data_IF_000682048334
#
_entry.id   IF_000682048334
#
_cell.length_a   1.000
_cell.length_b   1.000
_cell.length_c   1.000
_cell.angle_alpha   90.00
_cell.angle_beta   90.00
_cell.angle_gamma   90.00
#
_symmetry.space_group_name_H-M   'P 1'
#
loop_
_entity.id
_entity.type
_entity.pdbx_description
1 polymer ?
#
# COMPACT_ATOMS: atom_id res chain seq x y z
N UNK A 1 -13.43 5.34 -7.21
CA UNK A 1 -12.69 5.41 -8.43
C UNK A 1 -11.13 5.20 -7.75
N UNK A 2 -10.43 4.76 -8.89
CA UNK A 2 -8.46 4.82 -9.13
C UNK A 2 -8.24 5.14 -9.64
N UNK A 3 -7.29 6.28 -9.39
CA UNK A 3 -6.09 7.38 -10.20
C UNK A 3 -4.64 6.63 -10.18
N UNK A 4 -4.39 6.13 -11.33
CA UNK A 4 -3.07 5.93 -11.50
C UNK A 4 -2.37 7.08 -12.40
N UNK A 5 -1.13 7.06 -12.32
CA UNK A 5 0.24 8.54 -12.56
C UNK A 5 0.90 7.82 -12.97
N UNK A 6 1.74 8.69 -13.54
CA UNK A 6 3.11 7.87 -14.54
C UNK A 6 3.37 6.93 -14.95
N UNK A 7 4.32 5.62 -14.74
CA UNK A 7 4.69 4.80 -15.22
C UNK A 7 3.52 3.75 -14.54
N UNK A 8 2.58 3.81 -13.48
CA UNK A 8 1.25 2.83 -13.24
C UNK A 8 0.53 3.23 -14.63
N UNK A 9 0.58 4.36 -14.88
CA UNK A 9 -1.17 4.65 -15.64
C UNK A 9 -0.69 4.56 -17.44
N UNK A 10 0.78 3.84 -17.57
CA UNK A 10 1.26 3.43 -18.74
C UNK A 10 1.04 2.30 -18.60
N UNK A 11 1.41 1.28 -17.61
CA UNK A 11 1.07 -0.04 -17.72
C UNK A 11 -0.73 -0.33 -17.64
N UNK A 12 -1.09 0.31 -16.96
CA UNK A 12 -2.72 0.38 -16.69
C UNK A 12 -3.60 0.49 -17.93
N UNK A 13 -2.97 1.59 -18.93
CA UNK A 13 -3.44 1.24 -20.24
C UNK A 13 -2.95 0.19 -21.77
N UNK A 14 -1.57 0.03 -20.81
CA UNK A 14 -1.03 -0.82 -22.08
C UNK A 14 -2.50 -2.56 -21.74
N UNK A 15 -1.96 -2.81 -20.49
CA UNK A 15 -2.51 -4.05 -20.38
C UNK A 15 -3.73 -4.00 -19.57
N UNK A 16 -4.46 -3.31 -18.92
CA UNK A 16 -5.48 -3.34 -18.59
C UNK A 16 -6.89 -3.28 -19.88
N UNK A 17 -7.80 -4.23 -19.55
CA UNK A 17 -8.54 -3.95 -20.54
C UNK A 17 -10.52 -4.34 -19.61
N UNK A 18 -11.28 -3.96 -20.27
CA UNK A 18 -12.38 -4.02 -19.49
C UNK A 18 -12.44 -5.57 -18.81
N UNK A 19 -12.69 -5.73 -17.68
CA UNK A 19 -12.88 -7.09 -17.00
C UNK A 19 -11.81 -7.39 -17.02
N UNK A 20 -10.80 -6.98 -16.68
CA UNK A 20 -9.31 -7.72 -16.20
C UNK A 20 -9.44 -7.60 -14.57
N UNK A 21 -9.27 -8.63 -13.72
CA UNK A 21 -8.72 -8.66 -12.20
C UNK A 21 -7.55 -7.87 -11.82
N UNK A 22 -7.64 -7.51 -11.21
CA UNK A 22 -6.49 -6.55 -10.68
C UNK A 22 -6.86 -6.13 -9.10
N UNK A 23 -5.38 -6.55 -8.65
CA UNK A 23 -5.20 -5.97 -6.77
C UNK A 23 -4.33 -4.50 -7.32
N UNK A 24 -5.03 -3.84 -5.71
CA UNK A 24 -4.59 -2.22 -6.29
C UNK A 24 -4.20 -1.99 -4.98
N UNK A 25 -3.56 -1.19 -4.24
CA UNK A 25 -2.97 -1.08 -3.18
C UNK A 25 -3.05 0.79 -3.54
N UNK A 26 -3.29 1.75 -2.94
CA UNK A 26 -2.67 3.13 -2.72
C UNK A 26 -3.25 3.84 -1.56
N UNK A 27 -3.51 5.45 -1.59
CA UNK A 27 -3.94 6.18 -0.87
C UNK A 27 -5.52 7.05 -1.32
N UNK A 28 -6.06 6.56 0.02
CA UNK A 28 -7.78 7.49 0.18
C UNK A 28 -7.17 8.79 -0.69
N UNK A 29 -7.81 9.92 -1.08
CA UNK A 29 -7.67 10.98 -1.14
C UNK A 29 -9.37 11.86 -1.89
N UNK A 30 -9.48 12.62 -0.78
CA UNK A 30 -10.91 13.43 -1.21
C UNK A 30 -10.42 14.81 -1.62
N UNK A 31 -10.75 15.19 -3.14
CA UNK A 31 -10.80 16.46 -3.11
C UNK A 31 -12.17 16.97 -3.97
N UNK A 32 -12.26 18.88 -3.43
CA UNK A 32 -13.36 19.55 -3.51
C UNK A 32 -12.79 20.26 -5.05
N UNK A 33 -14.41 20.18 -5.81
CA UNK A 33 -14.02 20.88 -6.93
C UNK A 33 -15.63 21.87 -7.53
N UNK A 34 -15.65 22.79 -8.18
CA UNK A 34 -16.93 23.48 -8.39
C UNK A 34 -17.44 23.00 -9.29
N UNK A 35 -18.73 22.56 -9.24
CA UNK A 35 -19.32 22.28 -10.56
C UNK A 35 -19.76 23.58 -11.49
N UNK A 36 -20.67 23.55 -12.67
CA UNK A 36 -20.59 24.31 -13.61
C UNK A 36 -21.73 25.36 -13.22
N UNK A 37 -22.77 24.99 -12.02
CA UNK A 37 -23.38 26.08 -10.99
C UNK A 37 -22.94 26.53 -9.91
N UNK A 38 -21.60 26.57 -9.40
CA UNK A 38 -20.39 27.08 -8.91
C UNK A 38 -20.68 26.52 -7.40
N UNK A 39 -21.43 25.12 -7.25
CA UNK A 39 -21.53 24.13 -6.16
C UNK A 39 -20.39 23.69 -6.32
N UNK A 40 -20.31 23.35 -4.47
CA UNK A 40 -18.83 22.64 -3.57
C UNK A 40 -19.42 21.62 -4.18
N UNK A 41 -18.79 20.67 -4.83
CA UNK A 41 -18.70 18.83 -4.84
C UNK A 41 -17.41 18.76 -4.07
N UNK A 42 -17.36 17.26 -3.40
CA UNK A 42 -16.47 16.42 -3.06
C UNK A 42 -16.24 15.19 -3.43
N UNK A 43 -15.11 14.46 -4.04
CA UNK A 43 -14.61 13.19 -4.30
C UNK A 43 -13.65 12.67 -3.66
N UNK A 44 -14.05 11.14 -3.23
CA UNK A 44 -13.11 10.54 -2.94
C UNK A 44 -12.26 9.38 -3.86
N UNK A 45 -11.53 9.16 -3.63
CA UNK A 45 -10.28 8.54 -5.03
C UNK A 45 -9.84 7.58 -3.99
N UNK A 46 -9.24 6.51 -4.85
CA UNK A 46 -7.78 6.10 -4.72
C UNK A 46 -6.48 6.22 -5.44
N UNK A 47 -5.48 7.04 -4.72
CA UNK A 47 -4.62 7.64 -5.88
C UNK A 47 -3.61 5.83 -5.84
N UNK A 48 -3.50 5.21 -7.15
CA UNK A 48 -3.06 4.07 -6.99
C UNK A 48 -1.20 4.40 -6.63
N UNK A 49 -0.34 3.56 -5.40
CA UNK A 49 1.03 3.56 -5.59
C UNK A 49 1.64 1.90 -5.39
N UNK A 50 0.21 0.79 -6.08
CA UNK A 50 0.95 -0.58 -6.79
C UNK A 50 -0.73 -0.93 -7.08
N UNK A 51 0.10 -1.96 -8.36
CA UNK A 51 -0.76 -2.83 -8.80
C UNK A 51 -0.66 -4.18 -9.77
N UNK A 52 -1.20 -5.45 -9.20
CA UNK A 52 -0.99 -6.34 -9.84
C UNK A 52 -2.00 -7.11 -10.49
N UNK A 53 -1.36 -7.62 -11.43
CA UNK A 53 -2.67 -8.52 -12.37
C UNK A 53 -2.44 -9.25 -12.01
N UNK A 54 -4.46 -9.86 -11.97
CA UNK A 54 -4.65 -11.42 -11.07
C UNK A 54 -5.62 -12.44 -12.64
N UNK A 55 -5.27 -11.97 -13.35
CA UNK A 55 -6.06 -12.44 -14.77
C UNK A 55 -5.14 -13.43 -14.74
N UNK A 56 -5.57 -14.77 -14.40
CA UNK A 56 -4.61 -15.85 -14.59
C UNK A 56 -5.02 -16.56 -16.21
N UNK A 57 -3.64 -16.57 -17.02
CA UNK A 57 -3.23 -17.19 -17.87
C UNK A 57 -4.19 -18.08 -18.57
N UNK A 58 -5.83 -17.77 -18.90
CA UNK A 58 -6.91 -18.55 -19.42
C UNK A 58 -8.13 -17.66 -20.16
N UNK A 59 -7.64 -17.30 -20.97
CA UNK A 59 -7.84 -17.64 -22.61
C UNK A 59 -6.87 -17.16 -23.74
N UNK A 60 -6.57 -17.98 -24.52
CA UNK A 60 -6.06 -17.85 -25.76
C UNK A 60 -4.89 -18.27 -26.57
N UNK A 61 -4.24 -19.14 -25.76
CA UNK A 61 -3.03 -20.27 -26.42
C UNK A 61 -3.04 -21.58 -26.67
N UNK A 62 -4.48 -22.20 -26.91
CA UNK A 62 -5.12 -23.07 -28.08
C UNK A 62 -3.84 -23.20 -28.91
N UNK A 63 -3.59 -23.85 -29.56
CA UNK A 63 -2.96 -24.67 -30.73
C UNK A 63 -1.34 -24.16 -30.72
N UNK A 64 -0.36 -25.17 -30.22
CA UNK A 64 1.12 -25.63 -30.61
C UNK A 64 1.53 -26.71 -30.16
N UNK A 65 1.54 -27.68 -30.96
CA UNK A 65 1.48 -28.88 -30.61
C UNK A 65 3.06 -29.52 -29.86
N UNK A 66 2.64 -30.81 -29.30
CA UNK A 66 3.83 -32.27 -29.38
C UNK A 66 5.38 -31.80 -28.93
N UNK A 67 5.91 -32.40 -28.07
CA UNK A 67 7.13 -33.00 -28.10
C UNK A 67 8.13 -32.73 -26.58
N UNK A 68 8.67 -33.58 -25.91
CA UNK A 68 9.15 -33.86 -25.45
C UNK A 68 9.69 -33.91 -23.47
N UNK A 69 9.40 -34.84 -23.22
CA UNK A 69 10.57 -36.28 -22.86
C UNK A 69 11.65 -36.02 -22.51
N UNK A 70 12.32 -35.06 -21.59
CA UNK A 70 13.57 -35.43 -20.78
C UNK A 70 13.16 -35.02 -19.48
N UNK A 71 13.38 -35.75 -18.36
CA UNK A 71 13.94 -36.81 -17.73
C UNK A 71 15.46 -36.01 -17.81
N UNK A 72 15.88 -36.21 -16.31
CA UNK A 72 17.79 -35.82 -16.27
C UNK A 72 17.68 -34.28 -15.36
N UNK A 73 18.45 -33.67 -14.50
CA UNK A 73 19.13 -34.60 -13.78
C UNK A 73 19.48 -34.03 -12.51
N UNK A 74 19.91 -34.74 -11.65
CA UNK A 74 20.06 -34.29 -9.76
C UNK A 74 21.50 -33.96 -9.80
N UNK A 75 21.93 -32.84 -9.04
CA UNK A 75 23.02 -32.54 -8.72
C UNK A 75 22.82 -31.32 -7.65
N UNK A 76 23.06 -32.15 -6.46
CA UNK A 76 23.40 -32.33 -5.40
C UNK A 76 24.79 -31.26 -5.85
N UNK A 77 24.56 -30.29 -4.92
CA UNK A 77 25.97 -28.65 -4.80
C UNK A 77 26.14 -29.49 -3.07
N UNK A 78 26.81 -30.00 -2.43
CA UNK A 78 27.59 -30.09 -1.84
C UNK A 78 28.70 -29.11 -1.42
N UNK A 79 29.13 -28.57 -0.65
CA UNK A 79 30.26 -27.75 0.34
C UNK A 79 29.70 -26.13 1.19
N UNK A 80 30.15 -25.92 2.23
CA UNK A 80 31.35 -26.51 3.22
C UNK A 80 31.34 -25.54 4.47
N UNK A 81 31.26 -25.58 5.93
CA UNK A 81 31.29 -25.66 6.71
C UNK A 81 32.80 -24.42 6.71
N UNK A 82 32.31 -23.22 7.00
CA UNK A 82 33.44 -22.52 7.66
C UNK A 82 32.84 -20.88 8.85
N UNK A 83 32.60 -21.43 9.73
CA UNK A 83 32.59 -20.39 10.76
C UNK A 83 33.96 -19.18 10.47
N UNK A 84 33.50 -18.14 10.73
CA UNK A 84 34.40 -16.85 11.38
C UNK A 84 33.65 -15.99 12.05
N UNK A 85 33.74 -15.62 13.25
CA UNK A 85 33.28 -15.39 14.25
C UNK A 85 33.88 -13.62 13.87
N UNK A 86 33.45 -12.24 14.61
CA UNK A 86 34.25 -11.32 14.52
C UNK A 86 33.40 -10.60 15.86
N UNK A 87 33.84 -10.70 16.75
CA UNK A 87 33.89 -9.78 18.43
C UNK A 87 33.37 -8.41 18.50
N UNK A 88 32.53 -7.77 19.04
CA UNK A 88 32.64 -6.69 19.51
C UNK A 88 31.46 -5.52 18.95
N UNK A 89 30.69 -4.53 19.77
CA UNK A 89 31.22 -4.27 21.18
C UNK A 89 30.08 -3.49 21.28
N UNK A 90 29.41 -3.28 22.89
CA UNK A 90 28.64 -2.60 23.76
C UNK A 90 28.43 -1.07 23.25
N UNK A 91 27.36 -0.49 22.94
CA UNK A 91 27.20 0.98 23.14
C UNK A 91 25.50 0.86 23.50
N UNK A 92 25.09 1.63 24.69
CA UNK A 92 23.87 2.12 24.95
C UNK A 92 24.15 3.40 25.35
N UNK A 93 23.88 4.36 24.19
CA UNK A 93 22.97 5.56 24.62
C UNK A 93 21.97 5.99 24.90
N UNK A 94 21.79 6.63 26.78
CA UNK A 94 20.81 7.32 27.03
C UNK A 94 19.62 7.72 26.03
N UNK A 95 18.71 7.75 26.89
CA UNK A 95 18.28 8.86 27.68
C UNK A 95 18.25 10.11 27.36
N UNK A 96 16.91 10.16 26.53
CA UNK A 96 16.10 11.47 26.15
C UNK A 96 15.21 11.94 27.29
N UNK A 97 15.35 12.10 28.24
CA UNK A 97 14.44 13.17 29.07
C UNK A 97 13.41 14.43 27.98
N UNK A 98 12.43 13.89 27.98
CA UNK A 98 11.29 14.68 27.52
C UNK A 98 11.00 15.82 28.16
N UNK A 99 11.22 16.66 28.81
CA UNK A 99 11.15 18.20 29.22
C UNK A 99 9.50 18.09 29.24
N UNK A 100 8.72 18.03 29.51
CA UNK A 100 6.94 18.77 29.46
C UNK A 100 6.73 20.23 30.04
N UNK A 101 6.75 20.54 29.52
CA UNK A 101 6.38 22.16 29.79
C UNK A 101 4.78 22.09 30.38
N UNK A 102 4.81 22.32 31.84
CA UNK A 102 3.31 22.27 32.29
C UNK A 102 2.73 23.89 32.20
N UNK A 103 1.94 23.56 31.05
CA UNK A 103 1.01 24.86 30.78
C UNK A 103 0.07 24.74 31.94
N UNK A 104 -0.19 25.46 32.91
CA UNK A 104 -1.24 25.76 33.55
C UNK A 104 -1.76 26.84 33.09
N UNK A 105 -3.14 26.12 32.52
CA UNK A 105 -4.10 27.15 32.06
C UNK A 105 -5.63 27.06 33.00
N UNK A 106 -5.79 27.39 34.06
CA UNK A 106 -7.36 27.38 34.55
C UNK A 106 -8.48 27.72 33.66
N UNK A 107 -8.85 27.49 33.34
CA UNK A 107 -10.59 28.08 33.48
C UNK A 107 -11.48 27.67 32.56
N UNK A 108 -12.64 26.88 32.50
CA UNK A 108 -13.67 27.01 32.04
C UNK A 108 -14.27 25.62 32.26
N UNK A 109 -15.21 25.52 33.05
CA UNK A 109 -16.51 24.75 32.80
C UNK A 109 -17.18 24.35 31.21
N UNK A 110 -16.80 23.23 31.02
CA UNK A 110 -16.99 22.61 29.38
C UNK A 110 -18.02 21.12 29.88
N UNK A 111 -17.83 20.64 30.31
CA UNK A 111 -18.22 18.99 30.97
C UNK A 111 -20.04 19.14 31.14
N UNK A 112 -20.52 19.81 30.68
CA UNK A 112 -22.06 20.12 31.15
C UNK A 112 -22.97 20.96 29.92
N UNK A 113 -22.29 21.06 28.96
CA UNK A 113 -23.04 20.98 27.83
C UNK A 113 -23.03 19.62 26.88
N UNK A 114 -22.21 18.78 27.25
CA UNK A 114 -22.19 18.22 26.00
C UNK A 114 -23.26 16.91 26.36
N UNK A 115 -24.29 16.62 27.41
CA UNK A 115 -25.03 15.64 27.80
C UNK A 115 -25.85 15.88 27.32
N UNK A 116 -26.69 16.82 27.08
CA UNK A 116 -28.20 17.58 27.05
C UNK A 116 -28.40 17.43 25.57
N UNK A 117 -27.86 17.05 24.79
CA UNK A 117 -28.31 17.34 23.04
C UNK A 117 -28.14 16.06 22.33
N UNK A 118 -28.07 14.91 22.85
CA UNK A 118 -27.77 13.78 22.12
C UNK A 118 -29.10 13.50 21.02
N UNK A 119 -29.27 13.74 20.08
CA UNK A 119 -30.66 12.99 18.98
C UNK A 119 -30.51 11.91 18.83
N UNK A 120 -32.08 11.21 19.03
CA UNK A 120 -32.25 9.94 18.59
C UNK A 120 -32.02 9.93 16.91
#
# INVERSE_FOLDING_TARGET
RVVFFNRLAEIAGEYLRKGSQVYIEGSLRTRKWADQSGNDRYTTEIVASEMQMLDSRSEGSGRGPSGGAYAGERSEWGTDTSARGSTAQTHRPAQDDWDMPSSARSTGSMDQEIDDDIPF
#
